data_IF_120075963839
#
_entry.id   IF_120075963839
#
_cell.length_a   1.000
_cell.length_b   1.000
_cell.length_c   1.000
_cell.angle_alpha   90.00
_cell.angle_beta   90.00
_cell.angle_gamma   90.00
#
_symmetry.space_group_name_H-M   'P 1'
#
loop_
_entity.id
_entity.type
_entity.pdbx_description
1 polymer ?
#
# COMPACT_ATOMS: atom_id res chain seq x y z
N UNK A 1 23.38 10.99 17.47
CA UNK A 1 23.02 11.13 16.70
C UNK A 1 23.56 11.02 15.52
N UNK A 2 22.95 10.02 14.28
CA UNK A 2 23.64 10.26 12.95
C UNK A 2 23.21 11.43 12.19
N UNK A 3 24.21 11.97 11.17
CA UNK A 3 24.10 13.17 11.09
C UNK A 3 22.57 13.40 9.99
N UNK A 4 22.31 14.38 9.75
CA UNK A 4 20.77 14.47 8.77
C UNK A 4 21.53 14.41 7.48
N UNK A 5 20.55 13.26 6.69
CA UNK A 5 20.67 13.11 5.14
C UNK A 5 19.65 14.38 4.49
N UNK A 6 20.47 14.62 3.19
CA UNK A 6 19.75 15.64 2.20
C UNK A 6 18.65 14.17 1.58
N UNK A 7 17.70 14.11 1.27
CA UNK A 7 16.99 13.22 0.65
C UNK A 7 16.03 13.90 -0.49
N UNK A 8 15.81 12.97 -2.16
CA UNK A 8 14.98 13.87 -2.98
C UNK A 8 14.20 12.91 -3.17
N UNK A 9 12.70 12.29 -2.77
CA UNK A 9 11.76 11.28 -3.59
C UNK A 9 11.71 12.17 -5.00
N UNK A 10 11.24 11.20 -5.78
CA UNK A 10 11.30 11.70 -7.23
C UNK A 10 9.88 10.75 -7.56
N UNK A 11 8.76 10.94 -8.27
CA UNK A 11 7.74 10.45 -8.61
C UNK A 11 7.62 10.95 -10.04
N UNK A 12 7.57 9.98 -11.31
CA UNK A 12 6.48 11.02 -12.37
C UNK A 12 5.12 10.69 -12.35
N UNK A 13 4.27 11.72 -11.24
CA UNK A 13 2.99 11.95 -11.57
C UNK A 13 2.05 12.82 -11.16
N UNK A 14 1.01 13.08 -11.58
CA UNK A 14 -0.19 13.75 -11.27
C UNK A 14 -1.27 13.71 -10.43
N UNK A 15 -1.13 12.01 -10.19
CA UNK A 15 -2.08 11.35 -9.20
C UNK A 15 -2.08 11.58 -7.58
N UNK A 16 -3.08 11.12 -6.95
CA UNK A 16 -2.64 10.79 -5.57
C UNK A 16 -3.38 9.33 -4.95
N UNK A 17 -2.88 8.59 -5.38
CA UNK A 17 -3.02 7.05 -5.31
C UNK A 17 -2.49 6.19 -4.00
N UNK A 18 -1.98 4.75 -3.73
CA UNK A 18 -0.83 4.14 -2.96
C UNK A 18 0.44 4.66 -2.68
N UNK A 19 0.93 5.21 -3.87
CA UNK A 19 2.57 5.26 -4.14
C UNK A 19 2.69 6.37 -3.74
N UNK A 20 2.00 8.00 -4.15
CA UNK A 20 2.18 8.72 -3.45
C UNK A 20 1.71 9.31 -1.94
N UNK A 21 0.67 8.39 -1.42
CA UNK A 21 -0.04 8.31 -0.54
C UNK A 21 1.70 7.89 0.62
N UNK A 22 2.55 6.59 -0.01
CA UNK A 22 3.55 6.03 0.57
C UNK A 22 4.52 7.02 0.75
N UNK A 23 4.63 8.04 -0.04
CA UNK A 23 5.66 8.93 -0.47
C UNK A 23 5.69 10.38 0.27
N UNK A 24 4.41 10.53 0.27
CA UNK A 24 3.79 11.66 1.34
C UNK A 24 4.12 11.73 2.54
N UNK A 25 4.09 9.93 3.00
CA UNK A 25 4.01 9.82 4.27
C UNK A 25 5.67 9.49 4.80
N UNK A 26 6.39 8.57 4.04
CA UNK A 26 7.56 8.84 4.34
C UNK A 26 8.35 9.96 4.28
N UNK A 27 8.13 10.96 3.48
CA UNK A 27 9.06 12.04 3.36
C UNK A 27 8.74 13.10 4.73
N UNK A 28 7.46 13.15 5.25
CA UNK A 28 7.02 13.70 6.70
C UNK A 28 7.50 13.01 7.53
N UNK A 29 7.78 12.28 8.08
CA UNK A 29 8.30 11.02 8.89
C UNK A 29 10.07 11.24 8.60
N UNK A 30 10.67 11.47 7.78
CA UNK A 30 12.18 11.58 7.47
C UNK A 30 12.67 13.05 7.94
N UNK A 31 11.34 13.81 7.35
CA UNK A 31 11.76 15.36 7.93
C UNK A 31 11.35 15.51 9.47
N UNK A 32 10.48 15.16 9.94
CA UNK A 32 10.45 15.31 11.62
C UNK A 32 11.52 14.19 12.37
N UNK A 33 12.25 13.74 11.48
CA UNK A 33 13.57 12.49 11.94
C UNK A 33 14.90 13.70 11.93
N UNK A 34 14.41 14.66 11.15
CA UNK A 34 15.58 15.97 11.10
C UNK A 34 16.30 15.94 9.60
N UNK A 35 16.10 14.86 8.70
CA UNK A 35 16.78 14.92 7.36
C UNK A 35 16.18 16.17 6.43
N UNK A 36 16.69 16.76 5.84
CA UNK A 36 16.27 17.82 4.51
C UNK A 36 15.79 17.29 3.79
N UNK A 37 14.92 17.09 3.51
CA UNK A 37 13.32 16.31 2.52
C UNK A 37 13.31 17.00 1.43
N UNK A 38 13.15 16.91 0.11
CA UNK A 38 12.64 17.32 -0.66
C UNK A 38 11.46 16.07 -2.03
N UNK A 39 10.17 16.53 -2.12
CA UNK A 39 9.40 15.76 -2.99
C UNK A 39 9.41 16.09 -4.44
N UNK A 40 9.46 15.26 -5.26
CA UNK A 40 9.33 16.13 -6.89
C UNK A 40 8.35 14.85 -7.65
N UNK A 41 7.12 15.67 -7.79
CA UNK A 41 5.63 14.72 -8.08
C UNK A 41 4.97 14.55 -7.58
N UNK A 42 3.81 13.63 -7.91
CA UNK A 42 2.52 13.68 -7.14
C UNK A 42 1.56 15.04 -7.61
N UNK A 43 0.26 14.88 -7.14
CA UNK A 43 -0.84 15.53 -7.25
C UNK A 43 -0.65 16.67 -6.07
N UNK A 44 -0.11 18.17 -6.94
CA UNK A 44 0.27 19.05 -5.80
C UNK A 44 -1.48 19.45 -4.99
N UNK A 45 -2.58 19.54 -5.46
CA UNK A 45 -3.57 19.94 -4.41
C UNK A 45 -3.81 18.88 -3.56
N UNK A 46 -3.35 17.69 -3.61
CA UNK A 46 -3.66 17.00 -2.58
C UNK A 46 -2.17 17.05 -1.98
N UNK A 47 -0.80 16.84 -2.24
CA UNK A 47 0.31 16.55 -1.52
C UNK A 47 0.95 17.88 -0.82
N UNK A 48 0.79 18.97 -1.26
CA UNK A 48 1.47 20.41 -0.95
C UNK A 48 0.91 21.03 0.75
N UNK A 49 -0.30 20.94 0.63
CA UNK A 49 -0.73 21.05 2.03
C UNK A 49 -0.15 20.24 3.16
N UNK A 50 -0.17 18.85 2.81
CA UNK A 50 0.59 18.28 4.32
C UNK A 50 2.20 18.39 3.68
N UNK A 51 2.70 18.18 2.56
CA UNK A 51 3.95 18.21 3.08
C UNK A 51 4.56 19.66 3.65
N UNK A 52 3.74 21.11 2.84
CA UNK A 52 4.32 22.09 3.27
C UNK A 52 4.31 22.12 5.00
N UNK A 53 3.10 22.00 5.57
CA UNK A 53 2.88 21.63 6.81
C UNK A 53 3.65 20.68 7.66
N UNK A 54 4.31 19.80 6.98
CA UNK A 54 5.65 18.63 7.58
C UNK A 54 7.37 19.70 7.38
N UNK A 55 6.92 20.61 6.40
CA UNK A 55 8.52 21.64 6.19
C UNK A 55 9.29 21.20 4.92
N UNK A 56 8.23 20.10 4.19
CA UNK A 56 9.05 19.61 3.10
C UNK A 56 8.14 20.13 1.80
N UNK A 57 9.43 21.27 0.89
CA UNK A 57 9.33 21.48 -0.47
C UNK A 57 8.57 20.51 -1.56
N UNK A 58 7.75 20.92 -2.15
CA UNK A 58 6.85 20.15 -3.35
C UNK A 58 7.27 20.31 -4.66
N UNK A 59 7.43 19.59 -5.54
CA UNK A 59 7.80 20.36 -7.17
C UNK A 59 7.02 19.59 -7.82
N UNK A 60 6.07 20.11 -8.75
CA UNK A 60 5.28 18.83 -9.50
C UNK A 60 6.44 18.04 -11.09
N UNK A 61 5.96 17.19 -11.10
CA UNK A 61 6.68 16.29 -12.58
C UNK A 61 5.70 15.51 -12.84
N UNK A 62 5.09 15.33 -13.96
CA UNK A 62 3.80 14.99 -14.82
C UNK A 62 4.39 14.07 -16.32
N UNK A 63 5.54 14.38 -16.07
CA UNK A 63 6.25 13.42 -17.32
C UNK A 63 7.73 13.06 -17.22
N UNK A 64 8.34 12.23 -17.63
CA UNK A 64 9.77 11.82 -17.15
C UNK A 64 11.20 13.01 -17.13
N UNK A 65 10.70 14.16 -18.67
CA UNK A 65 11.54 15.36 -18.75
C UNK A 65 11.27 16.03 -17.46
N UNK A 66 9.97 16.29 -16.43
CA UNK A 66 9.72 17.07 -15.62
C UNK A 66 10.88 16.63 -14.53
N UNK A 67 10.52 15.18 -14.31
CA UNK A 67 11.36 14.82 -13.11
C UNK A 67 13.09 14.95 -13.36
N UNK A 68 13.30 15.08 -14.65
CA UNK A 68 14.87 14.97 -15.36
C UNK A 68 15.25 16.27 -14.84
N UNK A 69 14.48 17.28 -15.12
CA UNK A 69 14.74 18.14 -15.30
C UNK A 69 15.06 18.99 -13.57
N UNK A 70 14.21 18.57 -12.89
CA UNK A 70 13.77 19.37 -11.33
C UNK A 70 15.08 18.53 -10.41
N UNK A 71 15.22 17.18 -10.73
CA UNK A 71 16.11 16.21 -10.30
C UNK A 71 18.00 16.72 -10.60
N UNK A 72 17.71 17.16 -11.86
CA UNK A 72 19.39 17.66 -12.18
C UNK A 72 19.29 19.23 -11.66
N UNK A 73 17.91 19.72 -11.07
CA UNK A 73 17.98 21.39 -11.02
C UNK A 73 18.32 21.48 -9.33
N UNK A 74 17.68 19.95 -8.20
CA UNK A 74 17.29 20.51 -7.38
C UNK A 74 18.11 18.58 -6.36
N UNK A 75 19.29 18.27 -6.85
CA UNK A 75 19.24 17.00 -6.17
C UNK A 75 20.68 17.12 -6.22
N UNK A 76 21.54 17.79 -6.83
CA UNK A 76 23.01 17.77 -7.25
C UNK A 76 23.90 17.96 -5.57
N UNK A 77 23.17 18.60 -4.99
CA UNK A 77 23.76 18.11 -3.48
C UNK A 77 23.34 17.20 -2.37
N UNK A 78 21.81 16.23 -3.13
CA UNK A 78 21.61 15.58 -2.40
C UNK A 78 22.34 14.53 -2.06
N UNK A 79 21.95 13.51 -1.04
CA UNK A 79 22.85 12.38 -0.34
C UNK A 79 22.22 11.21 -1.06
N UNK A 80 20.90 11.13 -1.19
CA UNK A 80 20.09 10.25 -1.95
C UNK A 80 19.25 10.74 -3.21
N UNK A 81 18.82 10.79 -3.96
CA UNK A 81 17.68 10.67 -5.03
C UNK A 81 16.68 9.40 -4.31
N UNK A 82 15.73 8.82 -3.94
CA UNK A 82 14.94 7.71 -3.64
C UNK A 82 13.72 7.98 -5.20
N UNK A 83 14.19 7.00 -6.18
CA UNK A 83 13.08 7.33 -7.08
C UNK A 83 11.86 5.74 -6.90
N UNK A 84 10.41 6.61 -7.28
CA UNK A 84 9.21 6.11 -7.37
C UNK A 84 8.49 5.41 -8.32
N UNK A 85 8.23 4.13 -8.61
CA UNK A 85 7.77 3.69 -10.45
C UNK A 85 9.01 3.97 -11.81
N UNK A 86 9.16 3.51 -12.38
CA UNK A 86 10.13 3.04 -13.56
C UNK A 86 10.59 4.42 -14.57
N UNK A 87 9.31 5.39 -14.17
CA UNK A 87 9.12 6.57 -15.06
C UNK A 87 10.69 7.37 -14.57
N UNK A 88 10.08 7.38 -13.06
CA UNK A 88 11.47 7.73 -12.14
C UNK A 88 12.58 7.90 -12.35
N UNK A 89 12.77 6.46 -11.92
CA UNK A 89 14.31 5.76 -12.47
C UNK A 89 14.81 6.12 -13.51
N UNK A 90 14.14 6.55 -14.79
CA UNK A 90 14.46 6.44 -15.88
C UNK A 90 14.96 8.40 -15.56
N UNK A 91 13.90 9.08 -15.41
CA UNK A 91 14.40 10.78 -15.83
C UNK A 91 14.90 10.46 -14.52
N UNK A 92 15.78 10.22 -13.39
CA UNK A 92 16.84 10.63 -12.47
C UNK A 92 18.17 9.97 -13.00
N UNK A 93 18.18 8.55 -13.54
CA UNK A 93 19.31 8.03 -14.50
C UNK A 93 19.46 9.32 -15.72
N UNK A 94 18.64 9.79 -16.12
CA UNK A 94 19.03 10.59 -17.70
C UNK A 94 19.64 12.36 -16.98
N UNK A 95 19.20 12.26 -15.75
CA UNK A 95 19.54 13.87 -15.21
C UNK A 95 20.93 13.79 -14.40
N UNK A 96 21.39 12.30 -14.70
CA UNK A 96 22.92 11.99 -14.29
C UNK A 96 23.79 11.12 -14.86
N UNK A 97 23.34 11.10 -16.07
CA UNK A 97 24.13 10.19 -17.12
C UNK A 97 25.51 10.66 -17.46
N UNK A 98 25.78 11.80 -17.68
CA UNK A 98 27.01 12.13 -17.20
C UNK A 98 28.00 12.42 -16.56
N UNK A 99 27.12 12.50 -14.98
CA UNK A 99 28.15 12.23 -13.98
C UNK A 99 28.65 11.18 -13.81
N UNK A 100 29.69 11.11 -13.18
CA UNK A 100 30.35 10.30 -12.13
C UNK A 100 30.05 9.99 -11.31
N UNK A 101 30.09 8.55 -10.77
CA UNK A 101 29.25 7.81 -9.58
C UNK A 101 29.64 8.35 -8.10
N UNK A 102 30.93 9.10 -7.90
CA UNK A 102 31.23 9.55 -7.15
C UNK A 102 31.00 11.18 -6.73
N UNK A 103 30.37 11.85 -7.86
CA UNK A 103 29.85 12.97 -7.86
C UNK A 103 28.44 13.53 -8.01
N UNK A 104 27.90 12.25 -8.02
CA UNK A 104 26.23 12.20 -7.85
C UNK A 104 25.72 11.82 -6.37
N UNK A 105 24.30 11.87 -6.39
CA UNK A 105 23.89 11.29 -5.29
C UNK A 105 23.49 9.83 -5.56
N UNK A 106 23.75 8.98 -4.06
CA UNK A 106 22.72 8.09 -4.73
C UNK A 106 21.88 7.55 -5.77
N UNK A 107 21.71 6.59 -6.29
CA UNK A 107 19.80 6.71 -6.61
C UNK A 107 19.75 4.85 -5.72
N UNK A 108 18.55 5.48 -5.33
CA UNK A 108 17.49 3.95 -4.90
C UNK A 108 16.41 4.43 -5.02
N UNK A 109 16.20 3.26 -5.69
CA UNK A 109 14.78 2.69 -6.39
C UNK A 109 13.53 1.80 -5.88
N UNK A 110 12.77 2.58 -5.33
CA UNK A 110 11.54 2.18 -4.64
C UNK A 110 10.41 1.26 -5.54
N UNK A 111 10.17 0.21 -5.23
CA UNK A 111 9.32 -0.89 -6.18
C UNK A 111 7.86 -1.09 -5.51
N UNK A 112 7.33 -0.66 -6.41
CA UNK A 112 6.00 -0.67 -5.95
C UNK A 112 4.94 -1.90 -6.14
N UNK A 113 5.22 -2.60 -6.96
CA UNK A 113 4.54 -3.21 -8.51
C UNK A 113 5.41 -4.42 -8.50
N UNK A 114 4.72 -5.65 -8.36
CA UNK A 114 5.09 -7.19 -8.62
C UNK A 114 5.58 -7.05 -10.46
N UNK A 115 6.20 -6.09 -11.05
CA UNK A 115 7.00 -6.39 -12.18
C UNK A 115 7.92 -5.53 -12.57
N UNK A 116 8.42 -6.39 -13.37
CA UNK A 116 9.91 -5.82 -14.22
C UNK A 116 9.66 -4.23 -14.81
N UNK A 117 11.03 -3.81 -15.24
CA UNK A 117 11.02 -2.63 -15.27
C UNK A 117 10.30 -2.21 -17.22
N UNK A 118 10.12 -3.58 -17.65
CA UNK A 118 9.88 -3.34 -19.17
C UNK A 118 11.05 -3.13 -20.14
N UNK A 119 10.23 -2.72 -21.42
CA UNK A 119 11.05 -2.23 -22.29
C UNK A 119 11.02 -1.16 -23.13
N UNK A 120 11.80 -0.91 -24.31
CA UNK A 120 12.08 0.21 -24.58
C UNK A 120 12.36 -0.20 -26.16
N UNK A 121 11.26 -0.75 -26.89
CA UNK A 121 12.14 -1.23 -28.24
C UNK A 121 12.28 -2.83 -27.99
N UNK A 122 13.72 -2.86 -28.33
CA UNK A 122 14.40 -4.42 -28.21
C UNK A 122 14.89 -4.56 -26.89
N UNK A 123 15.14 -3.56 -25.93
CA UNK A 123 16.04 -2.83 -25.23
C UNK A 123 15.40 -3.25 -23.62
N UNK A 124 15.84 -4.30 -22.87
CA UNK A 124 15.29 -3.87 -21.58
C UNK A 124 15.64 -2.47 -20.56
N UNK A 125 14.71 -1.96 -20.30
CA UNK A 125 14.61 -0.50 -19.32
C UNK A 125 15.80 -1.11 -18.06
N UNK A 126 15.50 -2.18 -17.77
CA UNK A 126 16.58 -2.67 -16.31
C UNK A 126 17.92 -2.50 -16.94
N UNK A 127 18.46 -2.82 -18.23
CA UNK A 127 19.82 -2.65 -18.96
C UNK A 127 20.34 -1.22 -18.82
N UNK A 128 19.43 -0.15 -19.25
CA UNK A 128 19.36 1.15 -19.41
C UNK A 128 19.67 1.85 -18.06
N UNK A 129 18.97 1.20 -17.04
CA UNK A 129 19.04 2.36 -15.50
C UNK A 129 19.77 1.26 -14.35
N UNK A 130 19.62 -0.03 -14.95
CA UNK A 130 19.81 -0.71 -13.58
C UNK A 130 21.47 -0.86 -12.91
N UNK A 131 22.52 -0.27 -14.08
CA UNK A 131 23.68 0.00 -13.22
C UNK A 131 24.04 1.27 -12.62
N UNK A 132 23.29 2.05 -12.75
CA UNK A 132 23.06 3.63 -11.92
C UNK A 132 22.42 3.62 -10.88
N UNK A 133 21.26 2.74 -10.40
CA UNK A 133 20.89 2.07 -9.41
C UNK A 133 21.96 1.73 -8.43
N UNK A 134 22.06 2.69 -7.57
CA UNK A 134 22.63 1.82 -6.20
C UNK A 134 22.44 0.99 -5.19
N UNK A 135 21.01 1.03 -4.86
CA UNK A 135 20.07 0.35 -4.59
C UNK A 135 18.99 -0.02 -4.84
N UNK A 136 17.74 -1.24 -4.35
CA UNK A 136 16.31 -1.15 -5.02
C UNK A 136 15.92 -1.83 -3.37
N UNK A 137 14.76 -1.12 -3.26
CA UNK A 137 13.67 -1.26 -2.35
C UNK A 137 12.60 -1.82 -3.28
N UNK A 138 11.84 -3.03 -2.29
CA UNK A 138 10.59 -3.63 -2.29
C UNK A 138 9.24 -3.39 -1.37
N UNK A 139 8.22 -3.27 -1.44
CA UNK A 139 7.60 -2.86 -0.84
C UNK A 139 6.87 -4.43 0.04
N UNK A 140 7.14 -5.45 -0.35
CA UNK A 140 6.73 -6.72 -0.07
C UNK A 140 7.33 -7.74 -0.62
N UNK A 141 7.94 -8.90 0.22
CA UNK A 141 8.15 -9.86 -0.91
C UNK A 141 7.68 -10.66 -1.96
N UNK A 142 6.88 -10.00 -2.45
CA UNK A 142 5.90 -10.65 -3.82
C UNK A 142 6.62 -9.64 -4.98
N UNK A 143 6.59 -8.73 -4.32
CA UNK A 143 7.16 -7.39 -5.17
C UNK A 143 8.74 -7.87 -5.20
N UNK A 144 9.41 -8.09 -4.57
CA UNK A 144 11.30 -8.43 -4.40
C UNK A 144 11.33 -9.59 -5.36
N UNK A 145 10.41 -10.57 -5.27
CA UNK A 145 10.72 -11.65 -6.02
C UNK A 145 10.11 -11.20 -7.50
N UNK A 146 9.17 -10.55 -8.08
CA UNK A 146 8.77 -10.21 -9.13
C UNK A 146 9.55 -9.10 -9.96
N UNK A 147 10.43 -8.25 -9.11
CA UNK A 147 11.05 -7.38 -10.16
C UNK A 147 12.55 -7.60 -10.73
N UNK A 148 13.21 -7.10 -10.93
CA UNK A 148 14.67 -7.04 -11.88
C UNK A 148 15.48 -7.00 -10.77
N UNK A 149 16.23 -7.90 -10.80
CA UNK A 149 17.37 -7.10 -9.85
C UNK A 149 17.36 -7.55 -8.66
N UNK A 150 18.18 -7.36 -7.75
CA UNK A 150 18.36 -7.65 -5.95
C UNK A 150 17.74 -6.59 -5.39
N UNK A 151 16.96 -6.97 -4.63
CA UNK A 151 16.11 -5.67 -3.67
C UNK A 151 16.34 -5.78 -2.11
N UNK A 152 16.09 -4.88 -1.98
CA UNK A 152 15.77 -5.22 0.25
C UNK A 152 14.31 -4.87 0.52
N UNK A 153 13.37 -5.78 1.03
CA UNK A 153 11.84 -5.66 1.67
C UNK A 153 11.85 -4.61 2.92
N UNK A 154 11.40 -3.48 2.55
CA UNK A 154 10.73 -2.64 2.96
C UNK A 154 9.83 -2.68 3.28
N UNK A 155 8.67 -2.63 4.36
CA UNK A 155 7.03 -2.49 4.34
C UNK A 155 6.75 -1.25 4.61
N UNK A 156 5.76 -0.79 3.71
CA UNK A 156 4.74 0.23 4.17
C UNK A 156 4.28 0.23 5.47
N UNK A 157 4.90 1.49 5.69
CA UNK A 157 3.67 1.51 7.65
C UNK A 157 3.12 2.65 7.77
N UNK A 158 2.28 2.74 8.33
CA UNK A 158 1.32 3.53 9.53
C UNK A 158 1.93 4.44 10.30
N UNK A 159 0.81 4.96 10.79
CA UNK A 159 1.03 5.84 12.50
C UNK A 159 0.06 4.60 12.94
N UNK A 160 -0.02 4.50 14.01
CA UNK A 160 -0.60 3.91 14.99
C UNK A 160 -2.39 5.15 15.19
N UNK A 161 -4.11 4.48 14.63
CA UNK A 161 -4.74 5.01 15.37
C UNK A 161 -4.92 4.59 16.48
N UNK A 162 -5.90 5.87 16.65
CA UNK A 162 -6.99 5.60 18.24
C UNK A 162 -7.27 4.21 18.44
N UNK A 163 -7.66 3.56 19.85
CA UNK A 163 -8.43 1.97 19.54
C UNK A 163 -9.42 2.46 19.99
N UNK A 164 -10.07 1.74 19.41
CA UNK A 164 -11.69 1.16 19.08
C UNK A 164 -11.97 0.64 20.13
N UNK A 165 -13.14 0.42 21.19
CA UNK A 165 -13.85 -0.56 21.78
C UNK A 165 -14.14 -1.62 20.81
N UNK A 166 -13.65 -2.86 20.95
CA UNK A 166 -14.61 -3.91 19.88
C UNK A 166 -15.58 -4.50 20.30
N UNK A 167 -16.08 -4.29 21.02
CA UNK A 167 -17.73 -4.17 21.47
C UNK A 167 -18.59 -3.27 20.72
N UNK A 168 -18.00 -2.45 20.44
CA UNK A 168 -18.82 -0.79 19.69
C UNK A 168 -19.10 -1.12 18.01
N UNK A 169 -18.26 -2.42 17.40
CA UNK A 169 -18.18 -2.64 16.39
C UNK A 169 -19.34 -3.25 16.00
N UNK A 170 -19.92 -2.65 14.86
CA UNK A 170 -21.32 -3.14 14.21
C UNK A 170 -21.53 -4.68 13.46
N UNK A 171 -22.24 -5.30 13.55
CA UNK A 171 -22.51 -6.54 12.19
C UNK A 171 -21.83 -6.80 11.11
N UNK A 172 -20.90 -5.70 10.70
CA UNK A 172 -20.60 -5.26 9.38
C UNK A 172 -19.38 -5.85 8.53
N UNK A 173 -19.89 -6.44 7.15
CA UNK A 173 -18.50 -7.04 6.73
C UNK A 173 -18.36 -5.98 5.52
N UNK A 174 -17.07 -5.34 5.74
CA UNK A 174 -16.27 -4.60 4.97
C UNK A 174 -15.63 -4.95 3.37
N UNK A 175 -15.63 -4.45 2.74
CA UNK A 175 -14.49 -4.53 1.97
C UNK A 175 -15.08 -2.65 1.52
N UNK A 176 -13.01 -2.90 0.70
CA UNK A 176 -12.68 -1.28 0.60
C UNK A 176 -11.58 -1.48 -0.83
N UNK A 177 -12.17 -1.73 -2.29
CA UNK A 177 -11.22 -1.68 -2.86
C UNK A 177 -12.25 -0.93 -4.07
N UNK A 178 -10.97 -1.38 -5.36
CA UNK A 178 -11.33 -0.69 -6.79
C UNK A 178 -12.31 -1.87 -6.90
N UNK A 179 -13.35 -1.40 -8.00
CA UNK A 179 -14.29 -2.62 -8.63
C UNK A 179 -13.73 -2.81 -9.81
N UNK A 180 -12.29 -3.79 -9.62
CA UNK A 180 -11.83 -4.39 -11.06
C UNK A 180 -11.82 -5.69 -11.07
N UNK A 181 -11.44 -6.21 -12.21
CA UNK A 181 -11.88 -7.86 -12.18
C UNK A 181 -9.97 -8.57 -11.72
N UNK A 182 -8.96 -7.42 -11.32
CA UNK A 182 -7.86 -7.76 -10.33
C UNK A 182 -8.26 -7.77 -9.11
N UNK A 183 -9.44 -7.18 -8.60
CA UNK A 183 -9.50 -6.94 -6.90
C UNK A 183 -10.76 -8.61 -6.37
N UNK A 184 -11.03 -9.22 -7.64
CA UNK A 184 -11.67 -10.00 -7.33
C UNK A 184 -12.94 -10.13 -6.32
N UNK A 185 -13.98 -9.16 -6.22
CA UNK A 185 -15.08 -8.97 -5.13
C UNK A 185 -15.93 -9.47 -5.57
N UNK A 186 -15.86 -10.18 -6.39
CA UNK A 186 -17.20 -11.61 -6.49
C UNK A 186 -16.95 -12.79 -5.25
N UNK A 187 -15.75 -12.96 -4.87
CA UNK A 187 -15.21 -13.87 -4.49
C UNK A 187 -15.73 -13.58 -2.63
N UNK A 188 -15.24 -12.10 -2.35
CA UNK A 188 -15.76 -11.67 -0.73
C UNK A 188 -17.73 -11.72 -1.09
N UNK A 189 -18.23 -11.40 -2.04
CA UNK A 189 -19.45 -11.32 -2.09
C UNK A 189 -19.99 -12.86 -1.72
N UNK A 190 -19.37 -13.81 -2.79
CA UNK A 190 -20.06 -15.12 -3.08
C UNK A 190 -19.25 -15.99 -1.12
N UNK A 191 -18.35 -15.71 -0.78
CA UNK A 191 -17.92 -15.72 0.68
C UNK A 191 -19.19 -15.45 1.68
N UNK A 192 -19.50 -14.50 1.90
CA UNK A 192 -20.35 -13.61 2.62
C UNK A 192 -21.81 -14.33 2.27
N UNK A 193 -22.63 -14.22 1.39
CA UNK A 193 -23.84 -15.30 0.81
C UNK A 193 -23.72 -16.69 1.80
N UNK A 194 -22.60 -17.28 0.97
CA UNK A 194 -22.26 -18.80 1.53
C UNK A 194 -22.20 -18.92 3.30
N UNK A 195 -21.46 -18.21 3.36
CA UNK A 195 -21.32 -18.12 5.36
C UNK A 195 -22.36 -17.81 6.11
N UNK A 196 -24.24 -17.76 5.22
CA UNK A 196 -25.12 -17.16 5.82
C UNK A 196 -25.36 -16.59 7.42
N UNK A 197 -24.27 -15.28 7.43
CA UNK A 197 -23.94 -14.45 8.19
C UNK A 197 -25.26 -13.79 8.24
N UNK A 198 -25.55 -13.43 6.94
CA UNK A 198 -26.83 -12.21 6.56
C UNK A 198 -28.16 -12.71 7.41
N UNK A 199 -28.45 -13.83 7.67
CA UNK A 199 -29.32 -14.71 8.08
C UNK A 199 -29.25 -14.07 9.60
N UNK A 200 -28.33 -14.32 10.07
CA UNK A 200 -27.69 -13.33 11.33
C UNK A 200 -27.69 -12.03 11.69
N UNK A 201 -28.25 -11.52 10.67
CA UNK A 201 -28.25 -9.51 10.74
C UNK A 201 -27.14 -9.40 10.29
N UNK A 202 -25.94 -9.60 9.60
CA UNK A 202 -24.99 -9.11 9.11
C UNK A 202 -25.18 -8.76 7.86
N UNK A 203 -24.57 -7.53 7.88
CA UNK A 203 -24.91 -6.75 6.20
C UNK A 203 -23.24 -6.58 5.87
N UNK A 204 -23.16 -6.57 4.32
CA UNK A 204 -21.85 -6.60 3.34
C UNK A 204 -21.56 -5.08 2.82
N UNK A 205 -20.58 -3.55 3.74
CA UNK A 205 -20.41 -3.01 2.69
C UNK A 205 -19.34 -2.85 1.31
N UNK A 206 -19.64 -2.54 0.99
CA UNK A 206 -18.41 -2.50 -0.42
C UNK A 206 -18.52 -0.85 -1.31
N UNK A 207 -16.97 -0.47 -0.33
CA UNK A 207 -16.95 0.74 -0.31
C UNK A 207 -15.70 0.64 -2.07
N UNK A 208 -15.51 1.35 -3.10
CA UNK A 208 -15.60 1.27 -3.99
C UNK A 208 -16.05 2.07 -4.94
N UNK A 209 -15.65 2.27 -6.13
CA UNK A 209 -16.11 2.20 -7.79
C UNK A 209 -15.17 1.26 -8.79
N UNK A 210 -15.72 1.11 -9.76
CA UNK A 210 -14.94 0.79 -10.99
C UNK A 210 -16.17 -0.12 -11.98
N UNK A 211 -16.04 -0.73 -13.20
CA UNK A 211 -16.33 -0.96 -14.16
C UNK A 211 -17.53 -2.31 -13.97
N UNK A 212 -16.78 -3.49 -12.76
CA UNK A 212 -17.07 -4.35 -12.41
C UNK A 212 -18.50 -4.30 -11.49
N UNK A 213 -19.25 -3.17 -10.66
CA UNK A 213 -20.41 -2.69 -9.84
C UNK A 213 -21.51 -3.30 -10.66
N UNK A 214 -22.08 -3.24 -11.66
CA UNK A 214 -23.29 -3.54 -12.11
C UNK A 214 -22.89 -4.89 -12.24
N UNK A 215 -22.18 -6.11 -12.25
CA UNK A 215 -21.76 -7.52 -12.76
C UNK A 215 -22.03 -7.72 -11.05
N UNK A 216 -21.19 -7.19 -9.87
CA UNK A 216 -21.28 -7.46 -8.34
C UNK A 216 -22.45 -7.16 -8.05
N UNK A 217 -23.68 -6.44 -8.42
CA UNK A 217 -24.92 -6.72 -7.53
C UNK A 217 -25.96 -7.41 -8.53
N UNK A 218 -25.58 -7.66 -9.64
CA UNK A 218 -26.82 -8.67 -10.26
C UNK A 218 -25.99 -10.31 -9.69
N UNK A 219 -24.69 -9.96 -9.09
CA UNK A 219 -24.36 -11.53 -8.25
C UNK A 219 -24.74 -11.32 -7.10
N UNK A 220 -25.16 -10.32 -6.49
CA UNK A 220 -26.13 -10.39 -4.67
C UNK A 220 -27.51 -10.54 -4.94
N UNK A 221 -28.10 -10.41 -6.23
CA UNK A 221 -29.28 -10.35 -6.45
C UNK A 221 -29.22 -12.14 -6.71
N UNK A 222 -28.52 -12.55 -7.41
CA UNK A 222 -28.40 -13.80 -8.26
C UNK A 222 -28.08 -15.00 -6.79
N UNK A 223 -26.94 -14.31 -5.80
CA UNK A 223 -26.88 -15.17 -4.26
C UNK A 223 -28.18 -14.96 -3.29
N UNK A 224 -29.17 -14.34 -3.12
CA UNK A 224 -30.20 -13.65 -2.83
C UNK A 224 -30.04 -12.77 -1.45
N UNK A 225 -28.69 -12.11 -1.25
CA UNK A 225 -28.32 -11.31 -0.53
C UNK A 225 -27.59 -9.84 -1.14
N UNK A 226 -28.83 -9.65 -2.08
CA UNK A 226 -29.01 -8.16 -2.84
C UNK A 226 -29.50 -7.00 -1.21
N UNK A 227 -30.31 -7.44 -0.55
CA UNK A 227 -30.57 -6.20 0.33
C UNK A 227 -30.12 -6.63 1.87
N UNK A 228 -28.71 -7.47 1.85
CA UNK A 228 -27.85 -6.78 2.88
C UNK A 228 -26.59 -6.79 2.15
N UNK A 229 -26.56 -6.37 0.78
CA UNK A 229 -24.85 -5.95 0.51
C UNK A 229 -25.40 -4.45 0.03
N UNK A 230 -24.34 -3.51 0.24
CA UNK A 230 -24.67 -2.21 0.46
C UNK A 230 -23.60 -1.89 -0.51
N UNK A 231 -23.56 -1.49 -1.79
CA UNK A 231 -22.71 -0.44 -2.73
C UNK A 231 -22.36 0.78 -2.32
N UNK A 232 -21.36 1.60 -1.53
CA UNK A 232 -21.35 3.09 -1.47
C UNK A 232 -20.78 3.49 -2.07
N UNK A 233 -19.90 3.27 -2.93
CA UNK A 233 -19.22 3.99 -4.29
C UNK A 233 -17.93 4.37 -3.41
N UNK A 234 -17.07 5.56 -3.87
CA UNK A 234 -15.97 5.93 -3.72
C UNK A 234 -16.46 6.17 -2.07
N UNK A 235 -15.38 6.35 -1.48
CA UNK A 235 -15.93 7.08 0.43
C UNK A 235 -14.51 7.66 0.54
N UNK A 236 -14.69 8.93 1.25
CA UNK A 236 -13.71 9.69 1.98
C UNK A 236 -13.30 9.68 3.50
N UNK A 237 -14.26 8.94 4.37
CA UNK A 237 -14.08 8.47 5.75
C UNK A 237 -13.91 7.15 5.52
N UNK A 238 -13.08 6.19 4.80
CA UNK A 238 -12.89 4.77 4.99
C UNK A 238 -12.45 4.37 6.73
N UNK A 239 -11.23 5.59 6.87
CA UNK A 239 -11.43 5.31 8.48
C UNK A 239 -12.75 5.08 9.52
N UNK A 240 -13.95 5.80 9.55
CA UNK A 240 -15.07 5.93 9.92
C UNK A 240 -15.62 4.21 9.61
N UNK A 241 -15.92 3.46 8.51
CA UNK A 241 -16.23 2.71 8.07
C UNK A 241 -15.66 1.47 8.81
N UNK A 242 -14.14 1.92 8.92
CA UNK A 242 -13.45 0.75 9.45
C UNK A 242 -14.01 0.54 10.63
N UNK A 243 -13.91 1.61 11.78
CA UNK A 243 -13.98 1.78 12.79
C UNK A 243 -15.36 1.47 13.75
N UNK A 244 -16.14 1.40 12.63
CA UNK A 244 -17.75 0.52 12.76
C UNK A 244 -18.03 -0.89 12.47
N UNK A 245 -16.82 -1.03 11.76
CA UNK A 245 -17.30 -2.53 11.09
C UNK A 245 -16.88 -3.57 12.03
N UNK A 246 -16.75 -4.81 11.59
CA UNK A 246 -16.94 -5.70 12.37
C UNK A 246 -15.96 -6.91 11.83
N UNK A 247 -15.57 -6.73 10.61
CA UNK A 247 -14.27 -7.83 9.97
C UNK A 247 -14.15 -7.26 8.59
N UNK A 248 -12.92 -6.89 7.61
CA UNK A 248 -12.31 -6.67 6.88
C UNK A 248 -12.52 -7.74 5.87
N UNK A 249 -13.21 -7.83 4.90
CA UNK A 249 -12.77 -9.16 3.70
C UNK A 249 -11.71 -8.62 2.36
N UNK A 250 -10.66 -8.90 2.49
CA UNK A 250 -9.81 -8.66 1.41
C UNK A 250 -9.46 -9.62 0.42
N UNK A 251 -10.23 -10.12 -0.61
CA UNK A 251 -10.54 -10.93 -1.63
C UNK A 251 -9.59 -10.87 -2.29
N UNK A 252 -8.33 -10.09 -3.19
CA UNK A 252 -7.25 -10.18 -3.75
C UNK A 252 -6.37 -10.70 -3.82
N UNK A 253 -5.91 -11.61 -4.64
CA UNK A 253 -4.55 -12.03 -4.71
C UNK A 253 -3.29 -12.14 -5.33
N UNK A 254 -3.59 -10.53 -5.74
CA UNK A 254 -2.37 -10.04 -6.68
C UNK A 254 -2.34 -9.01 -5.85
N UNK A 255 -2.52 -8.70 -4.62
CA UNK A 255 -2.07 -6.95 -3.77
C UNK A 255 -0.49 -7.35 -3.75
N UNK A 256 -0.25 -6.27 -4.08
CA UNK A 256 1.20 -5.91 -3.57
C UNK A 256 2.03 -5.77 -2.99
N UNK A 257 0.93 -5.09 -2.16
CA UNK A 257 0.78 -5.08 -0.11
C UNK A 257 -0.66 -5.02 0.45
N UNK A 258 -1.31 -4.39 -0.04
CA UNK A 258 -2.55 -4.04 0.66
C UNK A 258 -2.83 -3.00 1.77
N UNK A 259 -2.30 -1.57 1.26
CA UNK A 259 -2.82 -0.97 2.30
C UNK A 259 -4.02 -0.82 3.03
N UNK A 260 -5.28 -0.83 2.55
CA UNK A 260 -6.45 -1.21 3.09
C UNK A 260 -6.28 -2.19 4.27
N UNK A 261 -5.83 -3.27 4.19
CA UNK A 261 -5.20 -4.23 5.31
C UNK A 261 -4.44 -4.00 6.12
N UNK A 262 -3.41 -2.99 5.76
CA UNK A 262 -2.96 -2.32 7.32
C UNK A 262 -3.57 -1.43 7.53
N UNK A 263 -4.53 -0.76 6.99
CA UNK A 263 -5.46 0.52 7.77
C UNK A 263 -6.48 -0.49 8.51
N UNK A 264 -6.80 -1.37 7.91
CA UNK A 264 -8.00 -2.20 9.45
C UNK A 264 -6.89 -2.66 10.36
N UNK A 265 -5.66 -3.43 10.27
CA UNK A 265 -5.03 -3.83 11.09
C UNK A 265 -4.41 -2.63 12.08
N UNK A 266 -4.55 -1.34 11.77
CA UNK A 266 -4.00 -0.11 12.76
C UNK A 266 -5.34 0.14 13.20
N UNK A 267 -6.09 0.37 12.64
CA UNK A 267 -7.82 0.35 13.55
C UNK A 267 -8.32 -0.54 14.42
N UNK A 268 -7.27 -2.46 14.52
CA UNK A 268 -7.79 -3.23 15.02
C UNK A 268 -9.03 -4.09 14.55
N UNK A 269 -9.87 -3.86 13.29
CA UNK A 269 -10.68 -4.24 12.69
C UNK A 269 -9.75 -5.77 12.14
N UNK A 270 -10.66 -6.66 12.61
CA UNK A 270 -9.78 -8.23 11.98
C UNK A 270 -10.11 -8.44 10.53
N UNK A 271 -9.14 -9.18 9.97
CA UNK A 271 -8.93 -9.33 8.45
C UNK A 271 -9.23 -11.15 8.16
N UNK A 272 -9.87 -10.84 7.05
CA UNK A 272 -9.78 -12.18 6.48
C UNK A 272 -9.17 -12.04 5.16
N UNK A 273 -8.69 -11.87 4.61
CA UNK A 273 -8.17 -11.88 3.53
C UNK A 273 -7.08 -13.01 1.92
N UNK A 274 -7.26 -13.09 0.84
CA UNK A 274 -6.77 -14.13 0.39
C UNK A 274 -5.44 -14.30 0.90
N UNK A 275 -4.94 -15.43 0.99
CA UNK A 275 -3.30 -15.79 1.47
C UNK A 275 -2.48 -15.91 0.34
N UNK A 276 -2.62 -15.17 -0.27
CA UNK A 276 -1.60 -14.75 -1.82
C UNK A 276 -0.37 -12.97 -1.83
N UNK A 277 0.44 -12.87 -2.33
CA UNK A 277 1.42 -12.07 -2.21
C UNK A 277 1.80 -11.25 -1.06
N UNK A 278 1.58 -9.50 -0.85
CA UNK A 278 1.27 -8.49 -0.08
C UNK A 278 0.75 -9.08 1.50
N UNK A 279 -0.39 -9.70 1.47
CA UNK A 279 -1.51 -10.08 2.50
C UNK A 279 -0.56 -11.33 3.02
N UNK A 280 0.44 -12.10 2.68
CA UNK A 280 1.23 -13.03 3.33
C UNK A 280 2.26 -12.40 4.31
N UNK A 281 2.59 -11.21 3.91
CA UNK A 281 3.49 -10.33 4.84
C UNK A 281 3.21 -9.73 6.03
N UNK A 282 1.94 -9.28 5.57
CA UNK A 282 0.65 -9.08 6.96
C UNK A 282 0.20 -9.76 8.17
N UNK A 283 -0.23 -10.87 7.25
CA UNK A 283 -1.46 -12.01 7.89
C UNK A 283 -0.51 -13.37 8.17
N UNK A 284 0.05 -13.74 7.69
CA UNK A 284 0.88 -15.45 7.78
C UNK A 284 1.14 -15.16 8.96
N UNK A 285 1.12 -16.60 9.68
CA UNK A 285 1.40 -16.97 11.29
C UNK A 285 0.62 -16.65 11.95
N UNK A 286 -0.31 -15.72 11.89
CA UNK A 286 -1.43 -14.78 12.82
C UNK A 286 -2.36 -15.69 12.98
N UNK A 287 -3.82 -16.04 13.14
CA UNK A 287 -4.70 -17.11 13.17
C UNK A 287 -4.98 -17.69 12.06
N UNK A 288 -5.24 -18.93 11.74
CA UNK A 288 -6.32 -19.66 10.53
C UNK A 288 -7.10 -18.83 10.52
N UNK A 289 -7.90 -18.15 10.83
CA UNK A 289 -9.36 -17.99 10.19
C UNK A 289 -8.79 -16.12 9.13
N UNK A 290 -7.20 -15.59 9.49
CA UNK A 290 -7.13 -14.58 9.32
C UNK A 290 -7.08 -14.95 7.39
N UNK A 291 -6.26 -16.35 7.09
CA UNK A 291 -6.14 -16.23 5.64
C UNK A 291 -6.47 -17.37 5.06
N UNK A 292 -7.51 -17.12 3.99
CA UNK A 292 -7.82 -18.43 3.17
C UNK A 292 -7.43 -18.46 2.08
N UNK A 293 -7.17 -19.93 1.26
CA UNK A 293 -7.11 -19.71 -0.27
C UNK A 293 -7.31 -18.90 -1.40
N UNK A 294 -6.45 -18.21 -2.13
CA UNK A 294 -7.31 -17.67 -3.39
C UNK A 294 -8.04 -18.33 -3.73
N UNK A 295 -9.15 -17.50 -4.56
CA UNK A 295 -10.47 -18.13 -5.24
C UNK A 295 -11.62 -18.79 -3.82
N UNK A 296 -10.88 -19.73 -3.22
CA UNK A 296 -11.84 -20.61 -2.46
C UNK A 296 -12.51 -19.70 -1.49
N UNK A 297 -13.69 -19.65 -1.71
CA UNK A 297 -15.35 -19.47 -1.69
C UNK A 297 -15.80 -19.93 0.14
N UNK A 298 -15.52 -21.26 0.01
CA UNK A 298 -15.50 -21.88 1.12
C UNK A 298 -15.13 -21.96 2.20
N UNK A 299 -13.68 -21.55 1.80
CA UNK A 299 -12.79 -21.38 3.13
C UNK A 299 -12.70 -19.82 3.78
N UNK A 300 -13.15 -18.79 3.12
CA UNK A 300 -13.53 -17.61 3.40
C UNK A 300 -14.62 -17.25 3.89
N UNK A 301 -15.57 -18.10 3.38
CA UNK A 301 -17.13 -17.97 4.37
C UNK A 301 -17.32 -18.94 5.63
N UNK A 302 -16.42 -19.93 6.04
CA UNK A 302 -16.07 -20.57 6.96
C UNK A 302 -15.41 -19.46 7.64
N UNK A 303 -14.17 -18.95 7.18
CA UNK A 303 -13.70 -17.62 8.12
C UNK A 303 -14.77 -16.84 8.63
N UNK A 304 -15.44 -16.36 7.82
CA UNK A 304 -16.39 -15.15 7.87
C UNK A 304 -17.37 -15.86 8.85
N UNK A 305 -18.15 -16.69 8.53
CA UNK A 305 -19.06 -17.38 9.54
C UNK A 305 -18.35 -17.96 11.01
N UNK A 306 -17.51 -18.31 11.32
CA UNK A 306 -16.45 -18.74 12.57
C UNK A 306 -16.24 -17.50 13.55
N UNK A 307 -15.80 -16.21 12.96
CA UNK A 307 -15.63 -14.66 13.27
C UNK A 307 -16.94 -13.78 13.34
N UNK A 308 -17.88 -14.63 12.93
CA UNK A 308 -19.39 -13.68 13.16
C UNK A 308 -20.07 -14.10 14.04
N UNK A 309 -19.86 -15.48 14.47
CA UNK A 309 -20.15 -16.27 16.09
C UNK A 309 -19.47 -16.24 16.74
N UNK A 310 -18.16 -15.52 16.84
CA UNK A 310 -17.22 -15.72 17.93
C UNK A 310 -16.62 -14.40 18.48
N UNK A 311 -17.54 -13.35 19.25
CA UNK A 311 -16.93 -12.08 19.49
C UNK A 311 -15.88 -11.93 20.20
N UNK A 312 -15.76 -12.66 21.04
CA UNK A 312 -14.26 -12.59 21.85
C UNK A 312 -12.96 -13.03 20.92
N UNK A 313 -13.06 -13.86 19.87
CA UNK A 313 -12.23 -14.45 18.90
C UNK A 313 -11.84 -12.80 17.95
N UNK A 314 -12.91 -12.57 17.16
CA UNK A 314 -12.58 -11.07 16.59
C UNK A 314 -12.06 -10.35 17.39
N UNK A 315 -12.39 -9.91 18.74
CA UNK A 315 -11.97 -8.83 19.01
C UNK A 315 -10.14 -9.37 19.55
N UNK A 316 -10.08 -10.27 19.52
CA UNK A 316 -8.50 -10.95 19.83
C UNK A 316 -7.81 -10.87 18.47
N UNK A 317 -7.98 -11.57 17.33
CA UNK A 317 -7.17 -11.10 16.40
C UNK A 317 -7.59 -9.79 15.62
N UNK A 318 -7.97 -8.96 15.81
CA UNK A 318 -8.19 -7.84 15.72
C UNK A 318 -7.10 -6.96 16.56
N UNK A 319 -6.82 -7.48 17.71
CA UNK A 319 -5.53 -6.67 18.97
C UNK A 319 -3.95 -7.25 18.25
N UNK A 320 -4.24 -9.04 17.96
CA UNK A 320 -3.10 -9.31 17.51
C UNK A 320 -2.79 -8.94 16.24
N UNK A 321 -3.59 -8.64 14.91
CA UNK A 321 -2.97 -8.00 13.97
C UNK A 321 -2.52 -6.48 14.06
N UNK A 322 -3.23 -5.43 14.78
CA UNK A 322 -2.97 -4.46 15.29
C UNK A 322 -1.52 -4.07 16.04
N UNK A 323 -1.36 -5.48 16.65
CA UNK A 323 -0.07 -5.26 17.38
C UNK A 323 0.92 -6.02 16.63
N UNK A 324 0.96 -6.27 15.52
CA UNK A 324 1.80 -6.44 14.43
C UNK A 324 1.99 -5.30 13.82
N UNK A 325 0.98 -4.56 13.53
CA UNK A 325 0.86 -3.64 12.63
C UNK A 325 2.10 -2.58 13.61
N UNK A 326 1.81 -2.38 14.21
CA UNK A 326 2.69 -1.43 15.06
C UNK A 326 3.88 -1.55 15.42
N UNK A 327 3.99 -2.92 15.69
CA UNK A 327 5.61 -3.18 15.76
C UNK A 327 6.31 -3.62 14.26
N UNK A 328 5.42 -4.16 13.54
CA UNK A 328 6.28 -4.47 11.96
C UNK A 328 6.09 -3.85 10.98
N UNK A 329 5.01 -2.52 11.16
CA UNK A 329 4.31 -1.95 9.58
C UNK A 329 3.99 -0.49 10.45
N UNK A 330 4.90 0.08 11.62
CA UNK A 330 5.02 1.80 11.74
C UNK A 330 5.68 2.57 10.56
N UNK A 331 5.59 3.77 10.54
CA UNK A 331 6.17 4.54 9.76
C UNK A 331 7.43 4.75 10.05
N UNK A 332 7.50 4.81 11.21
CA UNK A 332 8.69 4.60 12.18
C UNK A 332 9.87 3.42 11.74
N UNK A 333 9.40 2.20 11.69
CA UNK A 333 9.93 1.23 11.22
C UNK A 333 10.25 1.06 9.46
N UNK A 334 9.19 1.77 8.79
CA UNK A 334 9.77 1.78 7.06
C UNK A 334 10.95 3.03 7.05
N UNK A 335 10.50 3.58 7.95
CA UNK A 335 11.70 4.76 7.69
C UNK A 335 13.22 4.59 8.08
N UNK A 336 12.97 4.05 9.25
CA UNK A 336 14.43 3.42 9.87
C UNK A 336 15.20 2.61 8.70
N UNK A 337 14.34 1.38 8.18
CA UNK A 337 14.58 0.45 7.52
C UNK A 337 14.97 1.23 5.96
N UNK A 338 14.38 1.94 5.39
CA UNK A 338 14.96 3.06 4.42
C UNK A 338 15.83 3.68 4.62
N UNK A 339 16.01 4.30 5.87
CA UNK A 339 17.54 5.70 5.89
C UNK A 339 18.93 4.14 5.84
N UNK A 340 18.69 2.62 7.04
CA UNK A 340 19.38 1.75 6.38
C UNK A 340 19.93 1.64 5.01
N UNK A 341 18.98 1.73 4.34
CA UNK A 341 19.71 0.93 2.82
C UNK A 341 20.30 2.79 2.09
N UNK A 342 19.53 3.41 2.28
CA UNK A 342 20.29 5.11 2.16
C UNK A 342 21.80 5.25 2.69
N UNK A 343 22.07 4.49 4.03
CA UNK A 343 23.02 4.92 4.28
C UNK A 343 24.37 3.64 3.87
N UNK A 344 23.73 2.86 3.56
CA UNK A 344 24.78 1.48 3.23
C UNK A 344 25.30 1.89 1.77
N UNK A 345 24.85 2.81 1.19
CA UNK A 345 24.92 3.03 -0.83
C UNK A 345 25.94 4.77 -1.01
N UNK A 346 26.11 4.95 0.11
CA UNK A 346 26.75 6.55 0.30
C UNK A 346 28.33 6.25 0.50
#
# INVERSE_FOLDING_TARGET
>A
MTPPLRIVHAIRSDGFSGVEQFVLRLAGTQAADGHDVLVIGGATDRMRPVLDAAGVPHLPAVRTIDVTRAVRRHARRADVVNTHMTAADVGTVAAFALTPRSRRPAIVATRHFAKARGRVGPVPIAALVGRRIDAQLSISDAVAEAVDGASVVVHPGLDPRPDVDPGTRGRIVLMAQRLQPEKHTAVGIRAFAASGVADAGWRMRVAGTGPERPALQELATELGVADAVDFLGFRTDLPDLMDGAGVLVASCPFEHFGLTVLEAMASGLPVVGAGAAGHLDMLDGLDARALFPPDDVDAAASALHSLADDADGRAALGATERERQRRDFSLRAQAAATEAVYRSVR
#
